data_IF_533814053034
#
_entry.id   IF_533814053034
#
_cell.length_a   1.000
_cell.length_b   1.000
_cell.length_c   1.000
_cell.angle_alpha   90.00
_cell.angle_beta   90.00
_cell.angle_gamma   90.00
#
_symmetry.space_group_name_H-M   'P 1'
#
loop_
_entity.id
_entity.type
_entity.pdbx_description
1 polymer ?
#
# COMPACT_ATOMS: atom_id res chain seq x y z
N UNK A 1 -17.77 -32.88 4.63
CA UNK A 1 -16.69 -32.03 5.37
C UNK A 1 -17.36 -30.12 5.33
N UNK A 2 -17.16 -30.11 6.78
CA UNK A 2 -17.72 -28.78 7.39
C UNK A 2 -16.88 -27.61 7.30
N UNK A 3 -17.34 -26.77 6.52
CA UNK A 3 -16.14 -25.44 6.76
C UNK A 3 -16.84 -24.22 7.66
N UNK A 4 -15.94 -23.58 8.48
CA UNK A 4 -16.33 -22.16 9.11
C UNK A 4 -15.44 -20.82 8.08
N UNK A 5 -16.39 -20.14 7.67
CA UNK A 5 -15.39 -19.19 6.45
C UNK A 5 -15.79 -17.88 7.47
N UNK A 6 -14.80 -17.00 8.25
CA UNK A 6 -14.26 -15.72 9.14
C UNK A 6 -13.55 -14.79 8.39
N UNK A 7 -14.23 -13.55 9.02
CA UNK A 7 -13.75 -12.13 8.00
C UNK A 7 -12.49 -12.29 8.98
N UNK A 8 -11.45 -11.58 8.45
CA UNK A 8 -10.19 -11.11 9.70
C UNK A 8 -10.60 -10.03 10.53
N UNK A 9 -11.73 -9.53 9.95
CA UNK A 9 -12.16 -8.19 10.61
C UNK A 9 -12.58 -8.41 12.21
N UNK A 10 -13.56 -9.49 12.06
CA UNK A 10 -13.65 -10.45 13.27
C UNK A 10 -12.53 -10.11 14.76
N UNK A 11 -11.10 -11.02 14.26
CA UNK A 11 -10.21 -10.67 15.06
C UNK A 11 -9.59 -9.24 15.97
N UNK A 12 -10.56 -8.07 15.28
CA UNK A 12 -9.99 -6.97 15.09
C UNK A 12 -9.90 -6.49 17.00
N UNK A 13 -10.94 -7.52 17.43
CA UNK A 13 -10.85 -6.94 19.17
C UNK A 13 -10.00 -7.60 20.00
N UNK A 14 -9.02 -8.19 18.82
CA UNK A 14 -7.86 -8.84 20.04
C UNK A 14 -7.85 -10.32 20.61
N UNK A 15 -9.08 -11.03 20.43
CA UNK A 15 -9.38 -12.57 20.69
C UNK A 15 -9.84 -13.22 19.79
N UNK A 16 -10.15 -14.34 19.71
CA UNK A 16 -10.14 -15.35 18.48
C UNK A 16 -11.89 -15.11 18.86
N UNK A 17 -12.88 -14.56 17.34
CA UNK A 17 -14.74 -15.23 17.66
C UNK A 17 -14.79 -16.07 18.55
N UNK A 18 -15.84 -15.85 18.80
CA UNK A 18 -16.87 -17.54 19.85
C UNK A 18 -17.31 -18.31 19.23
N UNK A 19 -17.79 -17.80 17.60
CA UNK A 19 -18.07 -18.29 16.73
C UNK A 19 -16.88 -19.40 16.31
N UNK A 20 -15.86 -19.36 16.53
CA UNK A 20 -14.29 -19.84 15.73
C UNK A 20 -14.18 -20.93 16.67
N UNK A 21 -13.95 -20.50 18.22
CA UNK A 21 -13.82 -21.25 19.43
C UNK A 21 -14.79 -22.50 19.76
N UNK A 22 -16.47 -22.03 19.36
CA UNK A 22 -17.45 -23.02 19.29
C UNK A 22 -16.89 -23.84 18.53
N UNK A 23 -16.81 -23.49 17.19
CA UNK A 23 -16.46 -24.31 16.16
C UNK A 23 -15.58 -25.51 16.73
N UNK A 24 -14.01 -24.78 16.31
CA UNK A 24 -13.05 -25.76 17.08
C UNK A 24 -13.50 -26.69 18.16
N UNK A 25 -13.86 -26.38 19.01
CA UNK A 25 -14.50 -27.01 20.05
C UNK A 25 -15.17 -28.27 20.06
N UNK A 26 -16.25 -28.09 18.84
CA UNK A 26 -16.85 -29.14 18.07
C UNK A 26 -16.43 -29.95 16.98
N UNK A 27 -15.38 -30.02 17.19
CA UNK A 27 -14.51 -30.44 16.01
C UNK A 27 -14.08 -31.95 16.60
N UNK A 28 -14.27 -33.21 15.87
CA UNK A 28 -14.33 -34.38 15.84
C UNK A 28 -12.45 -35.02 15.66
N UNK A 29 -11.95 -34.02 14.68
CA UNK A 29 -10.53 -33.98 14.23
C UNK A 29 -10.04 -32.43 14.07
N UNK A 30 -8.24 -32.55 14.14
CA UNK A 30 -7.73 -31.02 14.34
C UNK A 30 -8.34 -30.21 12.84
N UNK A 31 -8.39 -29.11 13.21
CA UNK A 31 -8.62 -28.77 12.00
C UNK A 31 -7.41 -28.16 10.88
N UNK A 32 -8.21 -27.90 9.45
CA UNK A 32 -7.19 -27.24 8.53
C UNK A 32 -7.59 -25.86 8.85
N UNK A 33 -6.43 -24.57 8.97
CA UNK A 33 -6.67 -23.47 8.95
C UNK A 33 -6.02 -22.85 7.81
N UNK A 34 -7.63 -22.15 6.94
CA UNK A 34 -6.53 -21.39 5.93
C UNK A 34 -6.36 -19.74 6.02
N UNK A 35 -5.36 -19.11 5.87
CA UNK A 35 -5.51 -17.64 6.13
C UNK A 35 -5.23 -17.11 5.36
N UNK A 36 -5.70 -16.78 3.99
CA UNK A 36 -6.08 -15.74 2.95
C UNK A 36 -5.90 -14.72 3.38
N UNK A 37 -5.05 -14.15 2.56
CA UNK A 37 -4.53 -12.50 2.55
C UNK A 37 -3.24 -12.34 3.95
N UNK A 38 -2.63 -13.10 3.72
CA UNK A 38 -1.83 -13.42 5.01
C UNK A 38 -0.66 -12.18 5.45
N UNK A 39 -1.12 -11.27 4.56
CA UNK A 39 -0.18 -9.66 4.51
C UNK A 39 -1.19 -9.36 5.37
N UNK A 40 -2.11 -8.75 5.56
CA UNK A 40 -2.77 -8.58 6.78
C UNK A 40 -2.42 -8.72 8.10
N UNK A 41 -1.58 -9.38 8.84
CA UNK A 41 -1.29 -10.23 9.74
C UNK A 41 0.10 -9.72 9.82
N UNK A 42 0.65 -9.19 9.25
CA UNK A 42 2.42 -8.75 8.89
C UNK A 42 2.44 -7.69 9.90
N UNK A 43 3.68 -7.84 11.16
CA UNK A 43 4.28 -6.32 11.66
C UNK A 43 4.66 -5.48 10.62
N UNK A 44 4.49 -3.71 11.14
CA UNK A 44 5.17 -2.88 10.43
C UNK A 44 6.45 -2.99 11.58
N UNK A 45 7.61 -2.31 10.69
CA UNK A 45 8.46 -1.93 11.67
C UNK A 45 8.13 -1.40 12.57
N UNK A 46 9.08 -2.07 14.05
CA UNK A 46 9.00 -1.57 15.05
C UNK A 46 9.39 -0.31 15.82
N UNK A 47 9.53 0.60 15.38
CA UNK A 47 9.93 2.28 15.35
C UNK A 47 9.78 2.36 17.22
N UNK A 48 8.95 1.48 18.31
CA UNK A 48 8.73 2.04 19.45
C UNK A 48 8.59 0.43 19.66
N UNK A 49 8.99 -0.04 21.28
CA UNK A 49 8.68 -1.44 21.56
C UNK A 49 6.95 -1.83 21.48
N UNK A 50 6.64 -2.25 20.05
CA UNK A 50 5.23 -2.07 19.69
C UNK A 50 4.90 -3.62 20.12
N UNK A 51 3.71 -3.21 20.37
CA UNK A 51 2.40 -4.09 20.47
C UNK A 51 1.93 -4.34 18.83
N UNK A 52 2.19 -5.49 18.55
CA UNK A 52 1.45 -6.39 17.83
C UNK A 52 0.05 -5.95 17.25
N UNK A 53 -0.33 -5.52 16.36
CA UNK A 53 -1.86 -5.53 16.12
C UNK A 53 -2.44 -5.98 16.73
N UNK A 54 -3.81 -5.83 17.40
CA UNK A 54 -4.88 -6.80 18.29
C UNK A 54 -5.28 -8.11 17.42
N UNK A 55 -5.49 -7.70 15.93
CA UNK A 55 -5.66 -8.85 14.58
C UNK A 55 -4.72 -9.62 14.53
N UNK A 56 -3.55 -8.98 14.81
CA UNK A 56 -2.61 -10.09 14.73
C UNK A 56 -2.17 -10.88 15.64
N UNK A 57 -2.17 -10.60 16.90
CA UNK A 57 -2.16 -11.18 18.02
C UNK A 57 -3.17 -12.46 18.38
N UNK A 58 -4.31 -12.07 17.70
CA UNK A 58 -5.94 -13.11 17.85
C UNK A 58 -5.24 -13.87 17.09
N UNK A 59 -5.00 -13.90 15.84
CA UNK A 59 -4.63 -14.66 14.66
C UNK A 59 -3.50 -15.47 15.29
N UNK A 60 -2.64 -15.28 15.72
CA UNK A 60 -1.19 -15.90 16.39
C UNK A 60 -1.63 -17.16 17.34
N UNK A 61 -2.70 -16.66 18.04
CA UNK A 61 -3.77 -17.74 19.10
C UNK A 61 -4.07 -18.80 18.53
N UNK A 62 -4.00 -19.20 16.63
CA UNK A 62 -4.49 -20.21 16.78
C UNK A 62 -2.74 -21.02 15.74
N UNK A 63 -2.17 -20.68 16.23
CA UNK A 63 -0.88 -20.66 15.67
C UNK A 63 0.05 -22.68 16.19
N UNK A 64 -0.98 -22.85 17.21
CA UNK A 64 -1.05 -24.01 18.03
C UNK A 64 -1.98 -25.29 17.56
N UNK A 65 -3.16 -24.88 16.83
CA UNK A 65 -4.51 -25.75 16.44
C UNK A 65 -4.33 -26.01 15.07
N UNK A 66 -4.29 -27.10 15.19
CA UNK A 66 -4.57 -28.26 13.78
C UNK A 66 -3.49 -27.86 12.67
N UNK A 67 -3.62 -28.28 11.64
CA UNK A 67 -2.33 -27.59 10.28
C UNK A 67 -3.11 -26.33 9.70
N UNK A 68 -1.93 -25.60 9.55
CA UNK A 68 -2.29 -24.39 8.72
C UNK A 68 -1.51 -24.31 7.23
N UNK A 69 -2.29 -23.14 6.53
CA UNK A 69 -1.59 -22.60 5.65
C UNK A 69 -2.30 -21.27 5.08
N UNK A 70 -1.16 -20.32 4.70
CA UNK A 70 -1.22 -19.15 4.19
C UNK A 70 -1.44 -19.12 2.60
N UNK A 71 -1.77 -18.21 2.48
CA UNK A 71 -2.27 -17.52 1.20
C UNK A 71 -2.31 -16.05 1.18
N UNK A 72 -0.54 -15.76 -0.10
CA UNK A 72 -0.64 -13.86 -0.48
C UNK A 72 -0.07 -13.90 -1.43
N UNK A 73 -0.56 -12.75 -2.26
CA UNK A 73 0.27 -12.17 -3.35
C UNK A 73 1.23 -11.24 -3.02
N UNK A 74 1.15 -11.36 -1.73
CA UNK A 74 2.13 -9.35 -1.27
C UNK A 74 3.18 -10.08 0.00
N UNK A 75 3.99 -11.28 0.17
CA UNK A 75 4.50 -12.21 1.58
C UNK A 75 5.34 -10.93 2.45
N UNK A 76 6.08 -10.45 1.31
CA UNK A 76 7.16 -9.40 2.14
C UNK A 76 7.16 -8.06 1.10
N UNK A 77 6.02 -7.33 1.24
CA UNK A 77 5.90 -6.27 0.64
C UNK A 77 6.52 -4.94 0.85
N UNK A 78 7.01 -4.70 2.14
CA UNK A 78 7.50 -3.69 2.28
C UNK A 78 8.37 -4.14 3.12
N UNK A 79 8.94 -4.83 3.77
CA UNK A 79 10.03 -5.26 4.63
C UNK A 79 10.33 -6.49 4.65
N UNK A 80 11.39 -7.67 5.22
CA UNK A 80 11.78 -9.01 5.84
C UNK A 80 10.79 -8.65 6.86
N UNK A 81 10.54 -8.32 7.46
CA UNK A 81 9.85 -8.28 9.13
C UNK A 81 8.21 -8.20 8.61
N UNK A 82 7.67 -8.45 7.47
CA UNK A 82 6.59 -8.80 7.25
C UNK A 82 6.27 -10.18 7.22
N UNK A 83 7.50 -11.07 6.30
CA UNK A 83 7.44 -12.20 7.39
C UNK A 83 7.70 -13.14 8.40
N UNK A 84 7.51 -12.30 9.18
CA UNK A 84 8.05 -12.61 10.99
C UNK A 84 7.01 -13.47 11.42
N UNK A 85 5.57 -12.77 11.50
CA UNK A 85 4.15 -12.85 11.78
C UNK A 85 3.86 -14.09 10.86
N UNK A 86 3.73 -14.05 9.68
CA UNK A 86 3.12 -14.78 8.62
C UNK A 86 3.81 -16.29 8.52
N UNK A 87 5.44 -16.23 8.75
CA UNK A 87 5.88 -17.96 9.29
C UNK A 87 5.36 -17.91 10.66
N UNK A 88 5.71 -17.42 11.38
CA UNK A 88 5.01 -17.85 13.11
C UNK A 88 3.58 -18.16 13.38
N UNK A 89 2.97 -17.95 12.36
CA UNK A 89 1.49 -18.58 12.23
C UNK A 89 1.35 -20.00 11.64
N UNK A 90 2.07 -20.01 10.79
CA UNK A 90 2.20 -21.73 10.22
C UNK A 90 2.91 -22.37 11.25
N UNK A 91 3.98 -22.05 12.22
CA UNK A 91 5.10 -23.06 12.95
C UNK A 91 5.36 -22.22 14.32
N UNK A 92 5.02 -21.85 15.21
CA UNK A 92 5.28 -21.20 16.56
C UNK A 92 6.70 -21.29 16.65
N UNK A 93 7.49 -19.65 16.96
CA UNK A 93 8.87 -19.68 16.70
C UNK A 93 9.22 -20.03 15.59
N UNK A 94 8.82 -20.18 14.72
CA UNK A 94 9.36 -20.59 13.10
C UNK A 94 11.28 -19.87 13.13
N UNK A 95 11.17 -18.95 13.30
CA UNK A 95 12.75 -18.19 13.49
C UNK A 95 13.52 -18.81 14.28
N UNK A 96 13.16 -19.46 14.79
CA UNK A 96 14.07 -19.59 16.39
C UNK A 96 14.42 -18.03 16.84
N UNK A 97 14.07 -16.76 17.14
CA UNK A 97 14.52 -15.88 17.57
C UNK A 97 13.20 -14.88 17.12
N UNK A 98 13.91 -13.46 18.65
CA UNK A 98 12.60 -12.65 19.14
C UNK A 98 12.51 -11.73 17.23
N UNK A 99 11.19 -11.06 17.07
CA UNK A 99 11.49 -9.94 16.73
C UNK A 99 12.43 -9.01 16.18
N UNK A 100 12.78 -8.50 17.79
CA UNK A 100 14.29 -7.45 17.42
C UNK A 100 15.61 -8.40 17.11
N UNK A 101 15.24 -9.88 17.35
CA UNK A 101 16.66 -10.52 16.84
C UNK A 101 16.38 -10.89 14.95
N UNK A 102 15.59 -10.93 14.77
CA UNK A 102 14.89 -11.39 13.53
C UNK A 102 15.56 -10.00 12.73
N UNK A 103 14.76 -8.29 13.25
CA UNK A 103 14.85 -7.45 12.66
C UNK A 103 16.37 -6.48 12.44
N UNK A 104 16.97 -6.62 13.24
CA UNK A 104 18.45 -6.69 13.09
C UNK A 104 19.10 -7.91 12.29
N UNK A 105 18.89 -8.99 11.85
CA UNK A 105 19.54 -9.69 10.94
C UNK A 105 18.99 -9.50 9.69
N UNK A 106 18.20 -8.37 9.76
CA UNK A 106 17.35 -8.85 7.92
C UNK A 106 17.44 -7.01 7.72
N UNK A 107 17.58 -6.39 9.27
CA UNK A 107 17.02 -4.66 8.57
C UNK A 107 18.32 -3.95 8.83
N UNK A 108 19.05 -2.85 8.16
CA UNK A 108 19.79 -1.66 8.75
C UNK A 108 18.98 -0.76 9.94
N UNK A 109 19.27 -0.41 10.68
CA UNK A 109 18.85 0.41 11.21
C UNK A 109 19.52 1.41 12.43
N UNK A 110 18.86 2.78 11.75
CA UNK A 110 19.61 3.82 12.86
C UNK A 110 18.79 4.11 14.18
N UNK A 111 19.97 4.54 14.98
CA UNK A 111 19.23 5.31 16.30
C UNK A 111 18.84 6.33 16.06
N UNK A 112 17.50 6.99 16.60
CA UNK A 112 17.35 8.08 16.74
C UNK A 112 17.78 8.75 17.93
N UNK A 113 18.67 10.53 17.81
CA UNK A 113 18.30 10.92 19.67
C UNK A 113 17.37 11.34 20.31
N UNK A 114 16.77 10.49 20.12
CA UNK A 114 15.53 10.90 21.43
C UNK A 114 16.36 9.84 22.46
N UNK A 115 15.14 10.37 23.92
CA UNK A 115 15.45 10.28 25.16
C UNK A 115 15.42 8.36 25.43
N UNK A 116 14.64 7.65 24.53
CA UNK A 116 14.88 6.47 24.42
C UNK A 116 15.36 5.53 23.41
N UNK A 117 16.35 6.14 22.87
CA UNK A 117 17.05 5.31 21.86
C UNK A 117 16.43 4.74 20.51
N UNK A 118 15.25 5.53 20.38
CA UNK A 118 14.28 4.29 18.94
C UNK A 118 14.97 4.23 18.30
N UNK A 119 15.24 3.09 17.65
CA UNK A 119 15.87 2.60 16.10
C UNK A 119 14.60 2.77 15.27
N UNK A 120 14.74 2.94 14.12
CA UNK A 120 14.12 3.21 12.43
C UNK A 120 15.10 2.21 11.35
N UNK A 121 14.39 1.90 10.80
CA UNK A 121 15.03 1.62 9.13
C UNK A 121 15.83 2.56 8.71
N UNK A 122 17.59 2.90 8.43
CA UNK A 122 18.04 3.71 8.03
C UNK A 122 17.19 4.32 6.84
N UNK A 123 17.34 5.62 6.45
CA UNK A 123 16.98 6.24 5.50
C UNK A 123 17.84 6.60 4.47
N UNK A 124 17.37 6.48 3.12
CA UNK A 124 18.09 6.94 2.06
C UNK A 124 18.90 7.88 1.83
N UNK A 125 18.35 8.76 2.33
CA UNK A 125 19.33 10.05 2.74
C UNK A 125 20.69 9.95 3.50
N UNK A 126 20.29 9.15 4.45
CA UNK A 126 21.18 8.95 5.83
C UNK A 126 21.91 7.91 4.92
N UNK A 127 21.98 6.72 4.31
CA UNK A 127 22.10 5.84 3.75
C UNK A 127 23.51 6.33 2.33
N UNK A 128 23.14 7.49 1.97
CA UNK A 128 23.83 7.67 0.58
C UNK A 128 24.94 8.65 1.66
N UNK A 129 24.78 9.37 2.48
CA UNK A 129 25.51 10.15 3.53
C UNK A 129 26.41 9.51 3.62
N UNK A 130 26.13 8.45 4.77
CA UNK A 130 27.42 7.24 5.47
C UNK A 130 28.14 6.86 3.74
N UNK A 131 27.53 6.21 2.94
CA UNK A 131 27.99 5.29 1.90
C UNK A 131 29.10 6.43 0.86
N UNK A 132 28.62 7.59 1.19
CA UNK A 132 29.72 8.81 0.99
C UNK A 132 31.07 9.16 1.65
N UNK A 133 30.65 9.37 3.01
CA UNK A 133 32.01 9.01 3.81
C UNK A 133 32.97 7.68 3.86
N UNK A 134 32.73 6.94 3.74
CA UNK A 134 33.08 5.44 3.49
C UNK A 134 33.88 5.23 2.18
N UNK A 135 33.14 5.70 1.47
CA UNK A 135 34.00 5.20 0.26
C UNK A 135 35.30 6.09 -0.18
N UNK A 136 35.57 7.46 0.70
CA UNK A 136 35.93 8.61 0.56
C UNK A 136 37.32 7.74 1.04
N UNK A 137 37.36 7.15 2.12
CA UNK A 137 38.66 6.16 3.07
C UNK A 137 38.44 4.85 2.93
N UNK A 138 37.99 4.34 1.80
CA UNK A 138 37.75 2.72 1.16
C UNK A 138 39.00 1.97 1.13
N UNK A 139 40.11 2.74 0.61
CA UNK A 139 41.45 2.21 0.34
C UNK A 139 42.74 2.63 1.62
N UNK A 140 42.02 2.47 2.58
CA UNK A 140 42.92 3.54 3.97
C UNK A 140 42.23 2.63 4.77
N UNK A 141 42.68 1.40 5.34
CA UNK A 141 42.15 0.54 6.55
C UNK A 141 41.95 1.18 7.79
N UNK A 142 42.73 1.79 8.47
CA UNK A 142 42.89 2.52 9.13
C UNK A 142 41.88 4.09 9.77
N UNK A 143 41.78 4.48 8.69
CA UNK A 143 40.73 5.76 8.40
C UNK A 143 39.37 5.37 8.29
N UNK A 144 39.32 4.24 7.32
CA UNK A 144 37.85 3.07 7.38
C UNK A 144 36.84 2.95 8.58
N UNK A 145 38.42 2.10 9.04
CA UNK A 145 37.92 2.19 10.71
C UNK A 145 36.85 2.93 11.76
N UNK A 146 37.98 4.09 11.74
CA UNK A 146 37.73 5.50 12.52
C UNK A 146 36.17 5.98 11.98
N UNK A 147 36.32 6.02 10.81
CA UNK A 147 34.91 6.41 10.14
C UNK A 147 33.96 5.51 10.45
N UNK A 148 33.80 4.72 10.23
CA UNK A 148 32.67 3.48 10.71
C UNK A 148 32.57 3.27 12.02
N UNK A 149 33.87 3.82 13.27
CA UNK A 149 33.71 4.10 14.69
C UNK A 149 32.69 5.36 15.01
N UNK A 150 32.99 6.37 14.21
CA UNK A 150 31.96 7.35 14.14
C UNK A 150 30.68 7.17 13.41
N UNK A 151 30.53 6.43 12.52
CA UNK A 151 29.21 6.14 12.22
C UNK A 151 28.57 5.03 13.52
N UNK A 152 29.26 4.22 14.00
CA UNK A 152 28.38 4.14 14.83
C UNK A 152 28.08 4.41 16.14
N UNK A 153 28.88 5.68 16.75
CA UNK A 153 28.60 6.38 17.68
C UNK A 153 27.32 7.45 17.48
N UNK A 154 27.10 7.54 15.84
CA UNK A 154 26.61 9.09 15.45
C UNK A 154 24.97 8.24 15.32
N UNK A 155 24.65 7.35 14.40
CA UNK A 155 23.63 6.63 14.27
C UNK A 155 23.28 5.18 14.30
N UNK A 156 24.20 4.69 15.32
CA UNK A 156 23.87 3.31 15.85
C UNK A 156 24.35 2.01 15.05
N UNK A 157 24.75 2.06 13.56
CA UNK A 157 24.94 1.22 12.97
C UNK A 157 26.24 0.91 13.01
N UNK A 158 26.71 -0.46 12.91
CA UNK A 158 27.63 -1.57 13.01
C UNK A 158 28.32 -1.60 12.28
N UNK A 159 29.92 -2.02 12.50
CA UNK A 159 30.78 -2.48 10.91
C UNK A 159 30.58 -3.28 9.77
N UNK A 160 29.28 -4.33 10.10
CA UNK A 160 28.85 -5.19 9.39
C UNK A 160 28.16 -4.43 8.20
N UNK A 161 27.06 -3.71 9.00
CA UNK A 161 26.21 -2.94 8.11
C UNK A 161 27.09 -1.84 7.68
N UNK A 162 27.98 -1.38 7.74
CA UNK A 162 28.61 -0.32 7.30
C UNK A 162 29.38 -0.87 6.14
N UNK A 163 30.06 -2.12 6.19
CA UNK A 163 30.69 -3.09 5.11
C UNK A 163 30.19 -3.18 3.76
N UNK A 164 28.16 -3.44 4.20
CA UNK A 164 27.04 -3.69 3.52
C UNK A 164 26.74 -2.14 2.78
N UNK A 165 26.77 -1.03 3.49
CA UNK A 165 26.54 -0.14 2.72
C UNK A 165 27.86 0.56 1.66
N UNK A 166 28.99 -0.32 2.28
CA UNK A 166 29.76 0.17 1.23
C UNK A 166 29.91 -0.46 -0.20
N UNK A 167 29.42 -1.96 0.07
CA UNK A 167 29.41 -2.79 -0.94
C UNK A 167 28.17 -2.25 -2.06
N UNK A 168 27.14 -2.13 -1.52
CA UNK A 168 25.79 -1.87 -2.70
C UNK A 168 25.97 -0.30 -2.94
N UNK A 169 25.64 -0.38 -4.51
CA UNK A 169 25.53 0.98 -4.71
C UNK A 169 23.79 1.92 -4.71
N UNK A 170 23.20 0.81 -4.55
CA UNK A 170 21.89 1.39 -4.60
C UNK A 170 21.17 1.17 -3.29
N UNK A 171 20.12 1.92 -3.15
CA UNK A 171 20.41 2.12 -1.84
C UNK A 171 19.01 0.54 -0.88
N UNK A 172 19.85 -0.29 -0.25
CA UNK A 172 19.60 -1.37 0.00
C UNK A 172 19.40 -1.60 1.98
N UNK A 173 18.28 -1.11 2.53
CA UNK A 173 18.68 -1.12 3.86
C UNK A 173 18.43 -2.67 4.28
N UNK A 174 18.28 -3.50 3.31
CA UNK A 174 17.59 -4.70 3.61
C UNK A 174 19.16 -5.58 3.41
N UNK A 175 19.20 -6.84 4.54
CA UNK A 175 20.94 -7.37 4.41
C UNK A 175 20.06 -9.19 4.67
N UNK A 176 20.94 -10.01 4.19
CA UNK A 176 20.87 -11.41 4.19
C UNK A 176 19.24 -11.93 3.71
N UNK A 177 19.06 -11.53 2.95
CA UNK A 177 17.38 -11.72 2.17
C UNK A 177 17.87 -13.22 1.55
N UNK A 178 18.95 -13.63 0.87
CA UNK A 178 19.23 -15.30 0.49
C UNK A 178 19.33 -16.15 1.60
N UNK A 179 19.35 -16.08 3.02
CA UNK A 179 19.60 -16.57 3.69
C UNK A 179 18.10 -16.80 4.54
N UNK A 180 17.36 -15.40 4.40
CA UNK A 180 15.94 -15.64 4.79
C UNK A 180 14.95 -16.48 3.75
N UNK A 181 15.42 -16.46 2.39
CA UNK A 181 14.56 -17.17 1.65
C UNK A 181 15.35 -18.84 1.75
N UNK A 182 16.41 -18.90 1.86
CA UNK A 182 16.79 -20.38 2.13
C UNK A 182 16.05 -20.60 3.65
N UNK A 183 15.96 -20.27 4.59
CA UNK A 183 14.63 -19.94 6.00
C UNK A 183 13.87 -20.77 5.39
N UNK A 184 13.09 -19.90 4.40
CA UNK A 184 11.42 -20.79 4.34
C UNK A 184 11.00 -21.19 3.14
N UNK A 185 11.94 -21.03 2.13
CA UNK A 185 11.97 -22.14 1.01
C UNK A 185 11.15 -23.46 1.06
N UNK A 186 11.58 -24.36 1.97
CA UNK A 186 11.26 -25.69 1.93
C UNK A 186 8.95 -25.22 2.63
N UNK A 187 8.92 -24.24 3.04
CA UNK A 187 7.37 -24.06 3.43
C UNK A 187 6.82 -23.02 2.68
N UNK A 188 7.54 -22.73 1.42
CA UNK A 188 6.61 -21.59 0.02
C UNK A 188 7.02 -22.30 -0.82
N UNK A 189 5.69 -22.16 -1.56
CA UNK A 189 5.43 -22.11 -3.09
C UNK A 189 5.21 -21.04 -3.47
N UNK A 190 6.48 -20.07 -4.68
CA UNK A 190 6.21 -19.11 -5.19
C UNK A 190 5.94 -19.11 -6.94
N UNK A 191 4.78 -19.12 -7.02
CA UNK A 191 3.83 -19.39 -8.49
C UNK A 191 3.88 -17.77 -9.12
N UNK A 192 4.71 -17.50 -10.10
CA UNK A 192 4.65 -16.58 -10.84
C UNK A 192 3.51 -16.49 -11.96
N UNK A 193 2.72 -15.50 -12.35
CA UNK A 193 1.74 -15.83 -13.20
C UNK A 193 2.15 -15.89 -14.89
N UNK A 194 3.72 -15.57 -15.24
CA UNK A 194 3.90 -15.69 -16.28
C UNK A 194 4.60 -16.84 -16.79
N UNK A 195 4.47 -17.91 -15.84
CA UNK A 195 4.93 -19.34 -15.80
C UNK A 195 3.71 -20.00 -16.04
N UNK A 196 2.66 -19.49 -15.36
CA UNK A 196 0.99 -20.53 -16.02
C UNK A 196 0.38 -19.93 -16.64
N UNK A 197 0.41 -18.67 -16.78
CA UNK A 197 -0.78 -17.78 -17.97
C UNK A 197 0.26 -16.90 -19.06
N UNK A 198 -0.60 -17.64 -20.12
CA UNK A 198 0.18 -16.56 -21.13
C UNK A 198 -1.17 -15.33 -21.39
N UNK A 199 -0.85 -14.87 -20.54
CA UNK A 199 -1.25 -13.26 -20.75
C UNK A 199 -1.12 -12.16 -21.75
N UNK A 200 -2.08 -11.30 -21.93
CA UNK A 200 -1.67 -10.90 -23.02
C UNK A 200 -0.55 -9.15 -21.94
N UNK A 201 0.33 -8.29 -22.98
CA UNK A 201 0.59 -7.11 -22.06
C UNK A 201 -0.32 -6.66 -21.10
N UNK A 202 0.13 -5.90 -20.50
CA UNK A 202 -0.68 -4.45 -19.22
C UNK A 202 0.39 -3.29 -20.15
N UNK A 203 -0.54 -2.46 -20.60
CA UNK A 203 0.06 -0.80 -21.76
C UNK A 203 -0.33 -0.04 -20.62
N UNK A 204 0.91 0.85 -20.27
CA UNK A 204 1.04 1.52 -18.68
C UNK A 204 0.71 3.17 -19.69
N UNK A 205 0.12 3.93 -19.26
CA UNK A 205 -0.15 5.52 -19.93
C UNK A 205 -0.50 6.38 -18.50
N UNK A 206 0.32 7.47 -18.91
CA UNK A 206 0.50 8.76 -17.82
C UNK A 206 0.01 9.47 -18.39
N UNK A 207 -1.57 10.05 -18.04
CA UNK A 207 -1.83 11.27 -18.39
C UNK A 207 -1.48 12.47 -17.33
N UNK A 208 -0.76 14.03 -17.81
CA UNK A 208 -0.73 14.66 -16.79
C UNK A 208 -1.20 15.79 -16.93
N UNK A 209 -1.91 16.81 -15.86
CA UNK A 209 -2.54 18.21 -15.89
C UNK A 209 -1.70 18.97 -15.12
N UNK A 210 -1.76 20.24 -15.55
CA UNK A 210 -1.40 21.51 -14.77
C UNK A 210 -2.43 21.61 -13.56
N UNK A 211 -1.87 21.73 -12.43
CA UNK A 211 -2.65 22.94 -11.38
C UNK A 211 -2.98 24.10 -11.76
N UNK A 212 -4.61 24.14 -11.97
CA UNK A 212 -5.21 25.50 -12.03
C UNK A 212 -4.28 26.98 -11.30
N UNK A 213 -4.24 28.27 -11.49
CA UNK A 213 -3.99 29.24 -10.51
C UNK A 213 -4.11 28.96 -9.18
N UNK A 214 -5.58 28.57 -9.47
CA UNK A 214 -6.28 28.76 -7.47
C UNK A 214 -5.32 27.27 -7.12
N UNK A 215 -5.56 26.68 -7.68
CA UNK A 215 -5.13 24.62 -6.72
C UNK A 215 -3.41 24.94 -6.59
N UNK A 216 -2.52 25.92 -7.60
CA UNK A 216 -1.06 25.92 -7.29
C UNK A 216 -1.18 26.96 -6.13
N UNK A 217 -2.11 27.96 -5.60
CA UNK A 217 -1.49 29.08 -4.85
C UNK A 217 -2.55 28.12 -3.13
N UNK A 218 -3.41 27.51 -3.13
CA UNK A 218 -3.79 26.41 -2.22
C UNK A 218 -2.44 25.60 -1.92
N UNK A 219 -2.09 24.81 -2.81
CA UNK A 219 -0.94 23.88 -2.88
C UNK A 219 0.40 24.18 -1.85
N UNK A 220 1.07 25.52 -2.60
CA UNK A 220 1.67 26.32 -1.76
C UNK A 220 1.84 26.78 -0.70
N UNK A 221 0.67 27.18 -0.47
CA UNK A 221 0.33 27.73 0.86
C UNK A 221 0.55 26.59 2.13
N UNK A 222 -0.06 25.39 1.34
CA UNK A 222 0.34 24.15 2.56
C UNK A 222 1.37 23.89 2.35
N UNK A 223 2.09 23.87 1.72
CA UNK A 223 3.97 23.52 1.19
C UNK A 223 4.41 24.32 2.28
N UNK A 224 4.18 25.49 1.96
CA UNK A 224 5.19 26.41 2.71
C UNK A 224 4.99 26.50 4.19
N UNK A 225 3.70 26.97 4.81
CA UNK A 225 3.03 27.05 6.16
C UNK A 225 2.46 26.21 6.90
N UNK A 226 2.25 24.81 6.24
CA UNK A 226 0.99 23.89 6.72
C UNK A 226 -0.09 24.07 7.34
N UNK A 227 -0.55 25.62 6.39
CA UNK A 227 -1.84 25.71 6.54
C UNK A 227 -2.35 26.47 5.26
N UNK A 228 -3.66 26.63 5.55
CA UNK A 228 -4.47 27.68 4.14
C UNK A 228 -5.38 28.73 5.01
N UNK A 229 -6.25 29.40 4.41
CA UNK A 229 -6.98 30.47 5.40
C UNK A 229 -7.93 29.16 6.22
N UNK A 230 -8.08 28.00 5.78
CA UNK A 230 -9.16 27.65 5.94
C UNK A 230 -8.94 26.16 6.30
N UNK A 231 -7.90 25.39 6.58
CA UNK A 231 -7.17 24.37 6.91
C UNK A 231 -6.11 24.82 7.77
N UNK A 232 -5.77 24.04 8.87
CA UNK A 232 -4.60 23.76 10.17
C UNK A 232 -4.36 22.41 9.47
N UNK A 233 -2.94 22.31 9.39
CA UNK A 233 -1.65 20.69 9.34
C UNK A 233 -1.30 20.80 10.43
N UNK A 234 -1.48 19.24 11.11
CA UNK A 234 -0.89 19.70 12.49
C UNK A 234 0.57 17.95 12.23
N UNK A 235 0.47 17.73 11.34
CA UNK A 235 0.86 16.41 10.90
C UNK A 235 1.19 15.90 9.21
N UNK A 236 2.55 15.19 8.76
CA UNK A 236 2.77 15.40 7.39
C UNK A 236 1.59 13.79 6.65
N UNK A 237 0.76 13.26 7.88
CA UNK A 237 0.30 12.71 6.70
C UNK A 237 -0.94 13.23 6.03
N UNK A 238 -1.75 14.12 7.79
CA UNK A 238 -3.03 14.78 6.86
C UNK A 238 -2.39 16.06 5.94
N UNK A 239 -0.96 16.00 6.31
CA UNK A 239 -0.43 17.56 5.16
C UNK A 239 -1.10 16.89 3.53
N UNK A 240 -0.31 15.53 3.34
CA UNK A 240 -0.42 15.23 2.58
C UNK A 240 -1.53 14.39 1.73
N UNK A 241 -2.86 14.05 2.86
CA UNK A 241 -4.31 14.06 2.06
C UNK A 241 -5.02 15.27 1.94
N UNK A 242 -4.15 16.82 2.29
CA UNK A 242 -4.87 17.79 1.82
C UNK A 242 -3.85 17.69 0.37
N UNK A 243 -2.97 17.80 0.37
CA UNK A 243 -2.09 17.80 -0.96
C UNK A 243 -3.35 17.09 -2.09
N UNK A 244 -3.18 16.12 -2.19
CA UNK A 244 -4.37 15.19 -2.39
C UNK A 244 -5.38 15.76 -2.74
N UNK A 245 -6.16 16.24 -2.02
CA UNK A 245 -7.68 16.71 -2.12
C UNK A 245 -7.49 17.81 -3.35
N UNK A 246 -6.81 18.71 -3.08
CA UNK A 246 -6.43 19.95 -3.91
C UNK A 246 -5.86 19.05 -5.30
N UNK A 247 -5.41 18.79 -5.69
CA UNK A 247 -4.70 17.69 -6.72
C UNK A 247 -6.31 17.42 -6.94
N UNK A 248 -7.14 16.85 -7.03
CA UNK A 248 -8.41 16.43 -7.07
C UNK A 248 -9.34 17.67 -7.47
N UNK A 249 -9.26 18.30 -7.30
CA UNK A 249 -10.54 19.65 -7.56
C UNK A 249 -10.92 20.66 -6.63
N UNK A 250 -10.37 20.39 -5.49
CA UNK A 250 -11.14 20.76 -4.10
C UNK A 250 -10.31 21.42 -2.69
N UNK A 251 -10.70 22.65 -2.39
CA UNK A 251 -10.20 22.85 -1.35
C UNK A 251 -10.76 22.49 0.24
N UNK A 252 -9.87 21.80 0.74
CA UNK A 252 -10.29 21.16 2.01
C UNK A 252 -10.43 22.43 3.38
N UNK A 253 -11.21 22.41 3.68
CA UNK A 253 -11.74 23.15 5.16
C UNK A 253 -11.87 22.38 5.95
N UNK A 254 -11.74 23.28 7.20
CA UNK A 254 -11.66 22.55 8.68
C UNK A 254 -13.44 22.71 8.71
N UNK A 255 -13.79 21.52 9.70
CA UNK A 255 -15.44 21.55 9.88
C UNK A 255 -15.24 20.95 11.36
N UNK A 256 -16.81 20.69 11.87
CA UNK A 256 -16.62 20.10 12.47
C UNK A 256 -16.09 19.68 13.59
N UNK A 257 -15.61 19.70 14.92
CA UNK A 257 -14.82 19.01 15.65
C UNK A 257 -15.91 17.94 16.06
N UNK A 258 -14.60 16.45 16.30
CA UNK A 258 -15.00 15.70 17.23
C UNK A 258 -14.53 15.05 17.88
N UNK A 259 -14.72 14.37 19.13
CA UNK A 259 -13.85 13.14 19.49
C UNK A 259 -13.95 11.36 19.31
N UNK A 260 -12.13 10.70 18.84
CA UNK A 260 -12.89 9.86 18.74
C UNK A 260 -12.91 8.71 20.37
N UNK A 261 -13.22 7.31 19.88
CA UNK A 261 -13.48 6.75 21.16
C UNK A 261 -12.24 6.50 22.36
N UNK A 262 -11.26 6.95 21.88
CA UNK A 262 -10.05 7.38 22.75
C UNK A 262 -9.86 8.50 23.18
N UNK A 263 -11.01 9.86 22.93
CA UNK A 263 -11.07 11.35 23.58
C UNK A 263 -10.09 11.83 22.92
N UNK A 264 -9.78 11.77 21.50
CA UNK A 264 -9.00 12.46 20.42
C UNK A 264 -9.70 13.52 20.27
N UNK A 265 -9.71 14.50 20.08
CA UNK A 265 -9.99 15.58 19.14
C UNK A 265 -9.61 15.41 18.39
N UNK A 266 -10.52 15.54 17.16
CA UNK A 266 -10.48 15.59 15.13
C UNK A 266 -11.58 16.39 14.47
N UNK A 267 -11.08 16.87 13.84
CA UNK A 267 -11.97 17.83 12.74
C UNK A 267 -12.66 17.03 11.35
N UNK A 268 -13.33 17.14 10.86
CA UNK A 268 -14.32 16.68 9.88
C UNK A 268 -13.66 17.40 8.66
N UNK A 269 -13.28 17.27 7.64
CA UNK A 269 -12.95 17.94 6.63
C UNK A 269 -13.72 18.35 5.44
N UNK A 270 -14.54 19.36 4.98
CA UNK A 270 -15.42 19.52 4.15
C UNK A 270 -14.46 20.16 2.81
N UNK A 271 -14.80 19.12 1.94
CA UNK A 271 -14.23 19.39 0.24
C UNK A 271 -15.17 20.14 -0.26
N UNK A 272 -14.16 21.16 -0.23
CA UNK A 272 -15.35 22.38 -1.51
C UNK A 272 -14.38 22.38 -2.68
N UNK A 273 -15.78 22.41 -3.92
CA UNK A 273 -15.23 22.23 -5.36
C UNK A 273 -14.96 23.27 -5.71
N UNK A 274 -13.50 23.26 -6.04
CA UNK A 274 -12.72 24.36 -7.10
C UNK A 274 -13.37 24.88 -8.33
N UNK A 275 -13.12 25.64 -8.75
CA UNK A 275 -14.03 26.26 -10.03
C UNK A 275 -13.57 25.66 -11.43
N UNK A 276 -12.60 25.10 -11.41
CA UNK A 276 -11.93 24.24 -12.57
C UNK A 276 -11.87 23.09 -12.16
N UNK A 277 -11.65 21.74 -12.29
CA UNK A 277 -11.38 20.46 -12.08
C UNK A 277 -10.51 19.66 -13.19
N UNK A 278 -9.18 20.08 -13.58
CA UNK A 278 -8.23 19.71 -14.82
C UNK A 278 -8.55 18.33 -14.87
N UNK A 279 -8.17 17.30 -13.68
CA UNK A 279 -8.56 16.06 -13.94
C UNK A 279 -9.79 15.23 -14.14
N UNK A 280 -10.72 15.92 -14.00
CA UNK A 280 -12.08 15.69 -14.47
C UNK A 280 -12.28 15.96 -15.95
N UNK A 281 -11.70 16.79 -16.30
CA UNK A 281 -11.59 17.41 -18.11
C UNK A 281 -10.75 16.43 -18.64
N UNK A 282 -9.54 16.28 -18.19
CA UNK A 282 -8.60 15.05 -18.61
C UNK A 282 -9.35 13.72 -18.81
N UNK A 283 -10.25 13.34 -17.66
CA UNK A 283 -11.23 12.00 -18.12
C UNK A 283 -11.74 12.37 -18.94
N UNK A 284 -12.56 13.62 -19.18
CA UNK A 284 -13.19 13.87 -20.40
C UNK A 284 -12.92 13.19 -21.74
N UNK A 285 -11.55 13.62 -21.79
CA UNK A 285 -10.58 13.65 -23.20
C UNK A 285 -10.14 12.28 -23.51
N UNK A 286 -9.90 11.52 -22.22
CA UNK A 286 -9.71 9.81 -21.90
C UNK A 286 -10.53 9.45 -22.39
N UNK A 287 -11.65 9.58 -21.95
CA UNK A 287 -12.66 8.99 -22.59
C UNK A 287 -13.36 9.20 -24.03
N UNK A 288 -13.00 9.85 -24.27
CA UNK A 288 -13.70 10.39 -25.83
C UNK A 288 -12.45 9.66 -26.89
N UNK A 289 -11.20 9.39 -26.86
CA UNK A 289 -10.38 8.54 -26.99
C UNK A 289 -10.83 7.00 -27.35
N UNK A 290 -11.86 6.95 -25.94
CA UNK A 290 -11.64 5.06 -25.89
C UNK A 290 -13.19 5.09 -26.97
N UNK A 291 -13.10 3.80 -27.58
CA UNK A 291 -14.27 2.93 -28.19
C UNK A 291 -15.57 2.61 -27.63
N UNK A 292 -16.60 3.22 -27.53
CA UNK A 292 -17.79 3.12 -26.93
C UNK A 292 -18.10 1.37 -26.64
N UNK A 293 -17.52 0.58 -27.34
CA UNK A 293 -17.97 -0.87 -26.92
C UNK A 293 -17.13 -0.98 -25.78
N UNK A 294 -15.85 -0.34 -25.44
CA UNK A 294 -15.07 -1.03 -24.49
C UNK A 294 -15.80 -0.62 -23.05
N UNK A 295 -15.46 -1.65 -22.09
CA UNK A 295 -15.69 -1.53 -20.84
C UNK A 295 -14.76 -0.66 -20.11
N UNK A 296 -14.53 0.10 -18.77
CA UNK A 296 -13.80 0.96 -18.59
C UNK A 296 -14.55 1.04 -16.82
N UNK A 297 -12.90 0.66 -16.27
CA UNK A 297 -12.94 0.61 -14.90
C UNK A 297 -12.01 1.99 -13.92
N UNK A 298 -12.88 3.05 -13.47
CA UNK A 298 -12.65 4.77 -13.13
C UNK A 298 -11.87 4.11 -11.04
N UNK A 299 -10.38 4.18 -11.08
CA UNK A 299 -10.47 4.17 -9.94
C UNK A 299 -10.48 4.83 -9.25
N UNK A 300 -10.98 5.69 -8.04
CA UNK A 300 -10.37 6.19 -7.24
C UNK A 300 -10.37 5.86 -5.49
N UNK A 301 -9.60 6.99 -4.82
CA UNK A 301 -9.11 6.77 -3.38
C UNK A 301 -9.87 7.74 -2.42
N UNK A 302 -10.54 8.66 -3.28
CA UNK A 302 -11.56 9.63 -2.68
C UNK A 302 -12.68 9.54 -3.33
N UNK A 303 -13.56 9.52 -2.60
CA UNK A 303 -15.11 9.24 -2.27
C UNK A 303 -15.75 10.40 -3.36
N UNK A 304 -15.53 11.86 -2.83
CA UNK A 304 -16.06 13.04 -3.89
C UNK A 304 -15.55 12.91 -4.56
N UNK A 305 -14.14 12.81 -5.13
CA UNK A 305 -13.51 12.61 -6.98
C UNK A 305 -14.40 11.37 -7.42
N UNK A 306 -14.84 10.40 -6.61
CA UNK A 306 -15.25 9.58 -7.52
C UNK A 306 -17.00 9.89 -7.56
N UNK A 307 -17.85 10.32 -6.93
CA UNK A 307 -18.94 10.98 -6.98
C UNK A 307 -19.07 11.52 -7.98
N UNK A 308 -18.11 12.79 -7.76
CA UNK A 308 -18.07 13.62 -9.47
C UNK A 308 -17.83 13.24 -10.59
N UNK A 309 -16.95 12.81 -10.81
CA UNK A 309 -16.44 12.01 -11.82
C UNK A 309 -17.47 11.33 -12.48
N UNK A 310 -18.28 10.42 -11.62
CA UNK A 310 -19.91 9.48 -11.92
C UNK A 310 -20.69 10.50 -12.50
N UNK A 311 -20.90 11.46 -11.87
CA UNK A 311 -21.77 12.58 -12.31
C UNK A 311 -21.56 13.56 -13.33
N UNK A 312 -20.09 14.00 -13.69
CA UNK A 312 -19.66 14.21 -15.38
C UNK A 312 -19.80 13.02 -15.83
N UNK A 313 -19.80 11.76 -15.72
CA UNK A 313 -19.89 10.90 -17.15
C UNK A 313 -21.60 10.68 -17.30
N UNK A 314 -21.82 10.28 -16.31
CA UNK A 314 -23.57 10.64 -16.34
C UNK A 314 -24.24 11.77 -17.35
N UNK A 315 -23.78 13.25 -17.35
CA UNK A 315 -23.99 13.86 -17.88
C UNK A 315 -23.53 14.28 -19.59
N UNK A 316 -22.08 13.64 -19.78
CA UNK A 316 -21.63 13.00 -20.93
C UNK A 316 -22.92 12.02 -21.70
N UNK A 317 -23.78 11.54 -21.26
CA UNK A 317 -24.44 10.44 -21.65
C UNK A 317 -23.71 9.38 -21.59
N UNK A 318 -22.77 8.76 -20.51
CA UNK A 318 -22.38 7.45 -20.30
C UNK A 318 -23.37 6.70 -19.39
N UNK A 319 -23.38 5.04 -19.25
CA UNK A 319 -23.97 4.89 -18.66
C UNK A 319 -22.88 3.97 -17.58
N UNK A 320 -23.37 4.65 -16.40
CA UNK A 320 -22.39 4.56 -15.08
C UNK A 320 -22.60 3.40 -13.88
N UNK A 321 -22.03 3.08 -13.44
CA UNK A 321 -22.40 2.27 -11.85
C UNK A 321 -21.44 2.91 -10.59
N UNK A 322 -21.00 2.51 -9.71
CA UNK A 322 -20.62 2.82 -8.71
C UNK A 322 -20.44 1.78 -7.62
N UNK A 323 -19.23 1.53 -7.44
CA UNK A 323 -18.69 0.29 -6.20
C UNK A 323 -17.99 1.00 -5.34
N UNK A 324 -18.09 1.51 -4.32
CA UNK A 324 -18.06 2.34 -3.05
C UNK A 324 -18.66 2.08 -1.49
N UNK A 325 -18.05 1.85 -0.25
CA UNK A 325 -18.68 1.27 0.80
C UNK A 325 -19.78 2.47 1.26
N UNK A 326 -20.02 3.31 0.82
CA UNK A 326 -21.40 4.44 0.75
C UNK A 326 -22.84 4.09 0.35
N UNK A 327 -22.67 3.15 -0.73
CA UNK A 327 -23.21 2.56 -1.60
C UNK A 327 -23.95 1.09 -0.90
N UNK A 328 -25.64 0.80 -0.71
CA UNK A 328 -26.26 -0.69 -0.37
C UNK A 328 -25.49 -1.50 -0.60
N UNK A 329 -25.81 -2.49 0.13
CA UNK A 329 -24.82 -3.60 -0.57
C UNK A 329 -25.88 -3.95 -1.54
N UNK A 330 -26.83 -4.18 -1.84
CA UNK A 330 -27.82 -4.65 -3.20
C UNK A 330 -27.70 -3.76 -4.09
N UNK A 331 -27.83 -2.65 -3.93
CA UNK A 331 -27.26 -1.35 -5.20
C UNK A 331 -25.81 -1.54 -5.52
N UNK A 332 -24.91 -1.93 -5.07
CA UNK A 332 -23.17 -2.57 -5.56
C UNK A 332 -23.35 -3.81 -6.36
N UNK A 333 -24.30 -4.41 -5.36
CA UNK A 333 -24.27 -5.87 -6.62
C UNK A 333 -25.02 -6.31 -7.87
N UNK A 334 -26.28 -5.32 -7.72
CA UNK A 334 -26.89 -4.74 -9.13
C UNK A 334 -25.72 -4.04 -10.11
N UNK A 335 -25.10 -3.24 -9.40
CA UNK A 335 -24.27 -2.16 -10.52
C UNK A 335 -23.15 -3.50 -11.10
N UNK A 336 -23.20 -3.29 -10.11
CA UNK A 336 -21.61 -4.91 -10.51
C UNK A 336 -21.96 -5.64 -11.97
N UNK A 337 -23.24 -6.41 -11.42
CA UNK A 337 -23.43 -7.28 -12.42
C UNK A 337 -23.92 -6.86 -14.20
N UNK A 338 -24.59 -5.90 -13.65
CA UNK A 338 -24.88 -5.00 -14.65
C UNK A 338 -23.62 -4.31 -15.87
N UNK A 339 -22.84 -4.18 -15.00
CA UNK A 339 -21.40 -4.03 -15.50
C UNK A 339 -20.84 -5.70 -16.06
N UNK A 340 -20.46 -6.60 -15.25
CA UNK A 340 -20.99 -8.06 -16.00
C UNK A 340 -21.24 -8.13 -16.99
N UNK A 341 -22.89 -7.96 -17.28
CA UNK A 341 -23.17 -8.23 -18.29
C UNK A 341 -23.10 -7.18 -19.59
N UNK A 342 -22.32 -6.41 -19.51
CA UNK A 342 -22.23 -4.90 -20.58
C UNK A 342 -23.38 -4.05 -20.55
N UNK A 343 -23.98 -3.83 -19.69
CA UNK A 343 -25.47 -3.07 -19.60
C UNK A 343 -24.91 -1.41 -18.98
N UNK A 344 -23.57 -1.50 -17.60
CA UNK A 344 -22.99 -0.30 -17.85
C UNK A 344 -21.41 -0.62 -18.65
N UNK A 345 -21.55 1.10 -19.03
CA UNK A 345 -19.84 0.95 -19.84
C UNK A 345 -18.13 1.26 -18.86
N UNK A 346 -19.09 2.00 -17.89
CA UNK A 346 -18.12 2.70 -16.68
C UNK A 346 -18.55 2.17 -15.62
N UNK A 347 -17.47 1.48 -14.69
CA UNK A 347 -17.53 1.30 -12.94
C UNK A 347 -16.48 2.28 -12.53
N UNK A 348 -17.33 3.34 -11.55
CA UNK A 348 -16.26 3.68 -10.41
C UNK A 348 -16.02 3.20 -9.54
N UNK A 349 -15.28 2.72 -8.86
CA UNK A 349 -14.57 2.08 -7.94
C UNK A 349 -13.64 2.56 -7.13
N UNK A 350 -14.11 2.81 -5.55
CA UNK A 350 -12.93 3.03 -4.67
C UNK A 350 -12.27 2.33 -4.48
N UNK A 351 -10.82 2.18 -4.20
CA UNK A 351 -9.79 1.37 -4.38
C UNK A 351 -9.55 0.72 -2.89
N UNK A 352 -9.92 1.48 -1.78
CA UNK A 352 -10.07 0.79 -0.39
C UNK A 352 -11.24 -0.53 -0.46
N UNK A 353 -12.80 -0.48 -1.47
CA UNK A 353 -13.35 -1.14 -1.11
C UNK A 353 -13.84 -2.05 -1.93
N UNK A 354 -12.86 -1.73 -3.55
CA UNK A 354 -12.79 -2.65 -4.30
C UNK A 354 -11.92 -3.29 -4.60
N UNK A 355 -10.90 -2.97 -3.77
CA UNK A 355 -9.29 -4.39 -3.78
C UNK A 355 -9.87 -6.04 -3.42
N UNK A 356 -11.20 -5.96 -2.83
CA UNK A 356 -11.80 -7.81 -2.41
C UNK A 356 -12.76 -8.16 -3.13
N UNK A 357 -12.54 -9.45 -3.84
CA UNK A 357 -13.63 -10.16 -4.12
C UNK A 357 -14.55 -9.75 -5.49
N UNK A 358 -13.80 -9.08 -6.57
CA UNK A 358 -14.37 -8.76 -8.04
C UNK A 358 -14.00 -9.02 -9.04
N UNK A 359 -14.70 -10.21 -9.63
CA UNK A 359 -13.88 -11.43 -10.14
C UNK A 359 -14.85 -10.55 -11.68
N UNK A 360 -15.47 -10.02 -11.36
CA UNK A 360 -16.16 -9.76 -12.99
C UNK A 360 -15.70 -8.44 -13.91
N UNK A 361 -14.63 -7.56 -13.57
CA UNK A 361 -14.82 -6.75 -13.22
C UNK A 361 -13.12 -7.09 -14.61
N UNK A 362 -12.94 -8.25 -15.23
CA UNK A 362 -11.94 -9.22 -15.89
C UNK A 362 -12.32 -8.63 -17.27
N UNK A 363 -13.93 -7.84 -17.31
CA UNK A 363 -14.96 -7.61 -18.89
C UNK A 363 -14.07 -6.13 -19.25
N UNK A 364 -13.54 -5.85 -18.32
CA UNK A 364 -12.79 -4.14 -18.17
C UNK A 364 -11.35 -3.95 -19.40
N UNK A 365 -11.53 -3.41 -20.12
CA UNK A 365 -10.33 -3.12 -21.13
C UNK A 365 -9.53 -1.94 -20.71
N UNK A 366 -10.22 -0.92 -20.12
CA UNK A 366 -9.33 -0.04 -19.48
C UNK A 366 -9.36 0.18 -18.09
N UNK A 367 -8.36 0.77 -17.33
CA UNK A 367 -8.58 0.89 -15.79
C UNK A 367 -7.83 2.13 -15.98
N UNK A 368 -8.46 3.27 -15.44
CA UNK A 368 -8.23 4.34 -15.32
C UNK A 368 -7.88 4.83 -13.77
N UNK A 369 -6.85 5.46 -13.62
CA UNK A 369 -6.43 5.71 -11.92
C UNK A 369 -6.75 7.47 -11.82
N UNK A 370 -7.66 8.07 -11.46
CA UNK A 370 -7.94 9.29 -11.25
C UNK A 370 -7.43 9.66 -10.20
N UNK A 371 -6.67 9.23 -9.10
CA UNK A 371 -6.24 9.10 -8.05
C UNK A 371 -5.83 7.94 -6.96
N UNK A 372 -4.31 7.20 -6.91
CA UNK A 372 -4.13 6.87 -6.10
C UNK A 372 -3.80 6.82 -5.08
N UNK A 373 -3.46 5.79 -3.85
CA UNK A 373 -3.19 5.52 -2.59
C UNK A 373 -1.53 5.26 -2.96
N UNK A 374 -0.70 5.36 -1.77
CA UNK A 374 0.60 4.77 -1.57
C UNK A 374 0.34 3.28 -1.92
N UNK A 375 -0.48 2.62 -1.26
CA UNK A 375 -0.38 0.93 -1.55
C UNK A 375 0.18 0.21 -3.01
N UNK A 376 1.55 -0.33 -2.67
CA UNK A 376 1.46 -1.00 -3.99
C UNK A 376 0.52 -2.15 -4.17
N UNK A 377 -0.04 -3.06 -3.05
CA UNK A 377 -0.56 -3.62 -3.00
C UNK A 377 -2.01 -3.57 -2.98
N UNK A 378 -2.61 -2.27 -3.35
CA UNK A 378 -3.82 -2.17 -3.72
C UNK A 378 -3.84 -2.00 -4.92
N UNK A 379 -2.32 -1.25 -5.36
CA UNK A 379 -2.26 -1.10 -6.83
C UNK A 379 -2.61 -2.20 -7.43
N UNK A 380 -1.47 -3.19 -7.20
CA UNK A 380 -1.49 -4.50 -7.73
C UNK A 380 -2.64 -5.18 -8.30
N UNK A 381 -3.72 -5.40 -6.64
CA UNK A 381 -4.67 -5.69 -6.18
C UNK A 381 -5.80 -4.97 -7.33
N UNK A 382 -5.86 -3.66 -7.47
CA UNK A 382 -6.77 -3.36 -8.39
C UNK A 382 -6.93 -3.79 -9.54
N UNK A 383 -5.71 -3.69 -10.41
CA UNK A 383 -5.20 -3.98 -11.83
C UNK A 383 -5.37 -5.11 -11.96
N UNK A 384 -5.01 -6.52 -11.07
CA UNK A 384 -5.29 -7.59 -11.24
C UNK A 384 -7.05 -8.11 -11.31
N UNK A 385 -8.02 -6.72 -10.91
CA UNK A 385 -9.30 -7.38 -10.98
C UNK A 385 -9.61 -7.29 -12.40
N UNK A 386 -8.84 -6.59 -13.03
CA UNK A 386 -9.03 -6.64 -14.79
C UNK A 386 -8.28 -7.14 -15.49
N UNK A 387 -7.68 -7.91 -15.23
CA UNK A 387 -6.55 -8.95 -15.69
C UNK A 387 -6.44 -10.45 -14.94
N UNK A 388 -7.65 -10.69 -14.51
CA UNK A 388 -7.79 -12.06 -14.33
C UNK A 388 -8.32 -13.37 -15.66
N UNK A 389 -7.72 -14.45 -14.93
CA UNK A 389 -8.72 -15.45 -15.96
C UNK A 389 -7.84 -15.78 -17.44
N UNK A 390 -8.69 -15.83 -18.70
CA UNK A 390 -8.48 -16.10 -20.01
C UNK A 390 -8.91 -14.70 -20.23
N UNK A 391 -7.94 -13.79 -20.06
CA UNK A 391 -8.12 -12.46 -20.67
C UNK A 391 -7.25 -12.77 -22.17
N UNK A 392 -8.08 -12.43 -23.49
CA UNK A 392 -8.10 -12.45 -24.97
C UNK A 392 -6.94 -10.97 -25.17
N UNK A 393 -7.10 -9.67 -24.42
CA UNK A 393 -7.04 -8.36 -25.03
C UNK A 393 -5.54 -7.99 -23.68
N UNK A 394 -5.17 -7.36 -24.51
CA UNK A 394 -4.34 -6.14 -23.87
C UNK A 394 -5.24 -5.02 -22.64
N UNK A 395 -4.93 -5.07 -21.71
CA UNK A 395 -5.21 -4.03 -20.51
C UNK A 395 -4.29 -2.32 -20.79
N UNK A 396 -5.30 -1.49 -20.53
CA UNK A 396 -4.88 -0.36 -20.74
C UNK A 396 -4.87 0.16 -19.30
N UNK A 397 -3.76 0.96 -18.67
CA UNK A 397 -3.84 1.20 -17.27
C UNK A 397 -3.31 2.64 -17.22
N UNK A 398 -4.38 3.46 -17.46
CA UNK A 398 -3.87 4.90 -16.73
C UNK A 398 -4.43 5.87 -16.06
N UNK A 399 -3.13 6.18 -15.74
CA UNK A 399 -2.87 7.26 -14.18
C UNK A 399 -3.24 8.93 -15.00
N UNK A 400 -4.19 9.44 -14.18
CA UNK A 400 -4.35 10.94 -14.49
C UNK A 400 -3.48 11.52 -13.39
N UNK A 401 -2.31 12.54 -13.32
CA UNK A 401 -1.69 13.07 -12.48
C UNK A 401 -1.76 14.56 -12.40
N UNK A 402 -1.50 15.07 -11.58
CA UNK A 402 -1.26 16.12 -11.57
C UNK A 402 0.43 16.74 -11.24
N UNK A 403 1.06 17.65 -12.38
CA UNK A 403 2.32 17.93 -12.49
C UNK A 403 3.20 18.42 -11.70
N UNK A 404 4.06 17.61 -11.19
CA UNK A 404 5.17 18.56 -9.97
C UNK A 404 4.77 18.88 -8.87
N UNK A 405 3.57 17.49 -8.64
CA UNK A 405 2.85 17.52 -7.60
C UNK A 405 3.15 16.27 -6.44
N UNK A 406 2.48 15.71 -5.11
CA UNK A 406 3.04 14.62 -4.70
C UNK A 406 2.31 13.33 -5.36
N UNK A 407 1.41 13.70 -6.29
CA UNK A 407 0.69 12.56 -7.34
C UNK A 407 1.57 11.66 -8.12
N UNK A 408 2.87 12.57 -9.08
CA UNK A 408 3.65 12.22 -9.43
C UNK A 408 4.26 11.24 -8.99
N UNK A 409 4.93 11.93 -7.77
CA UNK A 409 5.53 11.08 -6.91
C UNK A 409 5.14 10.20 -6.13
N UNK A 410 3.68 10.07 -5.89
CA UNK A 410 3.08 8.15 -5.59
C UNK A 410 3.06 7.72 -7.26
N UNK A 411 3.01 8.21 -8.13
CA UNK A 411 2.66 6.99 -9.87
C UNK A 411 4.11 6.82 -9.85
N UNK A 412 5.20 7.46 -9.45
CA UNK A 412 6.55 7.13 -9.38
C UNK A 412 7.27 5.84 -8.95
N UNK A 413 6.68 5.79 -7.64
CA UNK A 413 6.28 5.21 -6.21
C UNK A 413 5.56 3.68 -6.58
N UNK A 414 4.75 3.80 -6.79
CA UNK A 414 3.90 2.44 -7.51
C UNK A 414 4.76 1.97 -8.53
N UNK A 415 4.93 2.22 -9.40
CA UNK A 415 5.52 1.75 -10.65
C UNK A 415 7.18 0.84 -9.94
N UNK A 416 7.61 1.55 -9.50
CA UNK A 416 8.98 1.19 -8.63
C UNK A 416 8.59 0.17 -7.76
N UNK A 417 7.52 0.66 -6.75
CA UNK A 417 7.52 -1.02 -5.99
C UNK A 417 6.74 -1.87 -6.78
N UNK A 418 5.89 -1.69 -8.02
CA UNK A 418 5.96 -3.03 -8.56
C UNK A 418 6.94 -4.03 -9.25
N UNK A 419 7.63 -2.95 -9.84
CA UNK A 419 9.47 -3.60 -10.42
C UNK A 419 9.76 -4.64 -9.45
N UNK A 420 10.23 -4.25 -8.21
CA UNK A 420 10.55 -4.49 -6.87
C UNK A 420 9.47 -6.29 -6.35
N UNK A 421 8.39 -6.05 -6.32
CA UNK A 421 7.33 -7.01 -6.41
C UNK A 421 7.48 -8.15 -7.18
N UNK A 422 7.70 -7.96 -8.53
CA UNK A 422 7.67 -8.71 -9.44
C UNK A 422 9.53 -9.45 -9.64
N UNK A 423 10.36 -8.90 -9.11
CA UNK A 423 11.91 -8.71 -8.96
C UNK A 423 12.34 -9.75 -7.85
N UNK A 424 11.08 -9.78 -7.14
CA UNK A 424 11.56 -10.42 -5.40
C UNK A 424 12.50 -9.81 -4.54
N UNK A 425 13.03 -8.57 -5.36
CA UNK A 425 13.90 -7.78 -4.28
C UNK A 425 12.79 -6.73 -3.36
N UNK A 426 12.88 -6.30 -2.05
CA UNK A 426 11.88 -5.58 -1.34
C UNK A 426 12.91 -4.37 -1.08
N UNK A 427 12.80 -3.17 -1.75
CA UNK A 427 13.53 -2.29 -1.89
C UNK A 427 12.35 -1.01 -0.42
N UNK A 428 12.31 -1.05 0.12
CA UNK A 428 11.48 -0.13 1.00
C UNK A 428 11.66 1.48 1.17
N UNK A 429 12.83 1.90 0.63
CA UNK A 429 13.30 3.13 0.50
C UNK A 429 12.22 3.89 -0.74
N UNK A 430 11.40 3.38 -1.55
CA UNK A 430 10.98 3.87 -2.34
C UNK A 430 9.58 4.89 -1.63
N UNK A 431 9.33 4.19 -0.76
CA UNK A 431 7.85 4.58 0.08
C UNK A 431 8.13 5.49 1.21
N UNK A 432 9.57 5.78 1.40
CA UNK A 432 9.66 7.28 2.02
C UNK A 432 9.93 8.57 1.46
N UNK A 433 8.72 9.18 1.64
CA UNK A 433 9.05 10.49 0.65
C UNK A 433 9.98 11.19 1.48
N UNK A 434 10.81 12.28 0.97
CA UNK A 434 12.07 12.97 1.55
C UNK A 434 11.21 14.16 1.63
N UNK A 435 11.20 14.37 3.38
CA UNK A 435 10.69 15.36 3.43
C UNK A 435 11.90 16.44 3.27
N UNK A 436 11.87 17.55 2.72
CA UNK A 436 12.71 18.20 1.72
C UNK A 436 12.49 19.44 3.21
#
# INVERSE_FOLDING_TARGET
MKALIVSLESFSKGDIPEEVKEYIAHLKQEPFIILDESSKIKTNEPCKLEKKSKRTQAVLKLNNIGERCILTGTFMSKSPVNAFDQMNFLENNFFDESMFGFTERYVIRRTLPTRRGAKITLPKKDYFIIRDRLLKFKNDKLRLNAVMDSIYNYYGINHADCQHILEHEEYTPFKNLDELWERIGDKCLKVERKEVLDLPPKLYQTRTVELTKEQKKLYLQLQELHCTDKVVVDNGLKLYLRFQDICNGYEPVDGEEYFDKDGKKHNHINLIPLKENPKLDMLEEVLEEIDDSKQIIVWCNRTKLLYDACAKCKELGYTVGIFDGKVSKEERERDYQAFANKEIQIIFVNQGSGAYGLDLLKNATYAIYLSNDYSVEKRVQSEDRCYRGAVKESKYIIDITCEGTCEQRITEALKLGKELLDTGTTDASIFMLEEK
#
